data_IF_565916187662
#
_entry.id   IF_565916187662
#
_cell.length_a   1.000
_cell.length_b   1.000
_cell.length_c   1.000
_cell.angle_alpha   90.00
_cell.angle_beta   90.00
_cell.angle_gamma   90.00
#
_symmetry.space_group_name_H-M   'P 1'
#
loop_
_entity.id
_entity.type
_entity.pdbx_description
1 polymer ?
#
# COMPACT_ATOMS: atom_id res chain seq x y z
N UNK A 1 24.54 -5.70 35.62
CA UNK A 1 24.62 -7.12 34.60
C UNK A 1 23.19 -6.71 33.77
N UNK A 2 23.62 -6.14 32.78
CA UNK A 2 22.74 -5.52 31.24
C UNK A 2 22.68 -6.49 30.48
N UNK A 3 20.92 -7.46 31.27
CA UNK A 3 20.57 -8.28 30.34
C UNK A 3 20.03 -7.66 28.75
N UNK A 4 20.74 -8.14 27.28
CA UNK A 4 20.56 -7.71 26.15
C UNK A 4 19.09 -8.62 25.79
N UNK A 5 17.94 -8.25 25.30
CA UNK A 5 16.63 -8.69 25.34
C UNK A 5 16.69 -9.14 23.96
N UNK A 6 16.61 -10.17 23.89
CA UNK A 6 16.55 -11.12 22.27
C UNK A 6 15.49 -10.48 22.06
N UNK A 7 15.69 -10.22 20.14
CA UNK A 7 14.62 -10.04 19.57
C UNK A 7 13.60 -10.74 19.70
N UNK A 8 11.98 -10.22 19.87
CA UNK A 8 10.91 -11.13 20.12
C UNK A 8 11.00 -12.10 18.26
N UNK A 9 10.86 -13.38 18.46
CA UNK A 9 10.46 -13.76 16.97
C UNK A 9 9.19 -12.83 16.31
N UNK A 10 9.14 -12.70 15.33
CA UNK A 10 7.92 -11.73 14.60
C UNK A 10 7.16 -12.39 14.46
N UNK A 11 7.06 -13.52 14.70
CA UNK A 11 5.71 -14.78 14.71
C UNK A 11 4.61 -14.32 15.48
N UNK A 12 5.06 -13.93 16.82
CA UNK A 12 4.40 -14.15 18.11
C UNK A 12 3.81 -12.68 18.31
N UNK A 13 3.60 -11.88 17.26
CA UNK A 13 2.94 -10.55 17.51
C UNK A 13 1.46 -10.78 17.14
N UNK A 14 0.91 -11.35 18.38
CA UNK A 14 -1.10 -11.32 19.40
C UNK A 14 -1.80 -11.07 18.37
N UNK A 15 -2.38 -11.78 17.78
CA UNK A 15 -4.12 -10.94 17.56
C UNK A 15 -4.68 -10.59 18.38
N UNK A 16 -4.45 -9.98 19.61
CA UNK A 16 -4.84 -9.47 20.51
C UNK A 16 -4.44 -7.71 20.53
N UNK A 17 -3.10 -7.14 19.58
CA UNK A 17 -2.42 -6.48 19.70
C UNK A 17 -3.35 -5.39 19.11
N UNK A 18 -4.19 -5.22 18.43
CA UNK A 18 -5.17 -4.69 17.25
C UNK A 18 -6.38 -4.74 17.80
N UNK A 19 -6.90 -3.29 18.50
CA UNK A 19 -8.39 -3.37 18.84
C UNK A 19 -8.64 -2.53 17.05
N UNK A 20 -9.48 -3.24 16.77
CA UNK A 20 -10.76 -3.30 15.63
C UNK A 20 -12.22 -2.84 15.30
N UNK A 21 -12.94 -2.57 14.75
CA UNK A 21 -14.52 -2.18 15.30
C UNK A 21 -14.68 -3.61 15.34
N UNK A 22 -16.21 -3.62 15.73
CA UNK A 22 -17.01 -4.72 15.93
C UNK A 22 -16.91 -5.50 14.46
N UNK A 23 -17.68 -5.18 13.45
CA UNK A 23 -16.99 -5.70 11.95
C UNK A 23 -16.50 -6.02 11.18
N UNK A 24 -15.43 -5.94 11.79
CA UNK A 24 -13.66 -6.61 11.38
C UNK A 24 -13.34 -7.57 11.43
N UNK A 25 -13.70 -8.65 10.44
CA UNK A 25 -12.91 -9.97 10.90
C UNK A 25 -11.44 -10.14 10.46
N UNK A 26 -10.71 -10.82 10.96
CA UNK A 26 -9.21 -11.03 9.97
C UNK A 26 -8.93 -12.00 9.53
N UNK A 27 -8.65 -11.56 7.99
CA UNK A 27 -8.30 -12.62 7.22
C UNK A 27 -6.79 -13.01 6.83
N UNK A 28 -6.39 -14.57 7.40
CA UNK A 28 -5.46 -15.10 7.69
C UNK A 28 -4.58 -15.49 6.36
N UNK A 29 -4.88 -15.19 4.78
CA UNK A 29 -4.43 -15.41 3.73
C UNK A 29 -4.55 -14.25 2.99
N UNK A 30 -3.66 -14.38 2.10
CA UNK A 30 -4.13 -13.36 0.62
C UNK A 30 -5.44 -13.85 -0.59
N UNK A 31 -5.16 -15.30 -0.24
CA UNK A 31 -6.13 -16.25 -1.20
C UNK A 31 -7.51 -16.16 -0.57
N UNK A 32 -7.55 -15.86 0.74
CA UNK A 32 -8.86 -15.52 1.32
C UNK A 32 -9.32 -14.31 1.04
N UNK A 33 -8.69 -13.40 0.90
CA UNK A 33 -9.07 -11.82 0.58
C UNK A 33 -9.95 -11.15 -0.38
N UNK A 34 -9.93 -12.26 -1.53
CA UNK A 34 -10.63 -11.74 -2.86
C UNK A 34 -10.25 -10.95 -3.47
N UNK A 35 -8.75 -10.92 -3.47
CA UNK A 35 -7.91 -10.21 -4.12
C UNK A 35 -8.09 -10.57 -6.26
N UNK A 36 -7.92 -9.86 -7.08
CA UNK A 36 -7.23 -9.91 -8.14
C UNK A 36 -6.61 -11.15 -8.79
N UNK A 37 -6.65 -12.13 -9.53
CA UNK A 37 -5.28 -13.00 -9.71
C UNK A 37 -4.06 -12.28 -9.54
N UNK A 38 -4.04 -11.31 -10.94
CA UNK A 38 -2.91 -10.43 -11.39
C UNK A 38 -2.54 -10.06 -10.11
N UNK A 39 -3.17 -9.36 -9.21
CA UNK A 39 -2.58 -8.72 -8.21
C UNK A 39 -1.88 -9.75 -7.05
N UNK A 40 -2.58 -10.95 -6.78
CA UNK A 40 -2.03 -12.06 -6.20
C UNK A 40 -1.01 -12.60 -6.29
N UNK A 41 -0.36 -12.40 -7.35
CA UNK A 41 0.64 -13.57 -8.25
C UNK A 41 1.61 -11.92 -8.02
N UNK A 42 1.56 -10.65 -8.15
CA UNK A 42 2.08 -9.21 -7.59
C UNK A 42 2.79 -9.62 -6.28
N UNK A 43 1.67 -9.72 -5.60
CA UNK A 43 2.01 -10.27 -3.80
C UNK A 43 2.92 -10.94 -3.64
N UNK A 44 2.86 -12.17 -4.12
CA UNK A 44 3.84 -13.21 -4.12
C UNK A 44 4.95 -13.24 -4.80
N UNK A 45 5.19 -12.57 -6.04
CA UNK A 45 6.56 -12.28 -6.38
C UNK A 45 7.54 -10.96 -6.14
N UNK A 46 6.62 -10.15 -4.79
CA UNK A 46 7.08 -9.45 -4.35
C UNK A 46 7.99 -9.99 -2.91
N UNK A 47 7.33 -11.11 -2.55
CA UNK A 47 8.26 -12.10 -1.35
C UNK A 47 7.00 -12.14 0.02
N UNK A 48 5.73 -11.46 -0.18
CA UNK A 48 5.23 -11.84 0.67
C UNK A 48 4.28 -13.17 0.55
N UNK A 49 4.64 -13.95 1.80
CA UNK A 49 3.28 -15.15 2.10
C UNK A 49 2.51 -15.34 2.83
N UNK A 50 2.51 -14.64 3.78
CA UNK A 50 1.25 -13.87 4.91
C UNK A 50 1.07 -12.58 5.29
N UNK A 51 -0.16 -12.33 5.21
CA UNK A 51 -0.45 -10.95 5.59
C UNK A 51 0.21 -10.82 6.97
N UNK A 52 0.57 -9.46 7.52
CA UNK A 52 0.79 -9.06 8.53
C UNK A 52 -0.87 -9.28 9.21
N UNK A 53 -0.58 -8.65 10.88
CA UNK A 53 -1.71 -8.47 11.74
C UNK A 53 -2.62 -7.02 10.89
N UNK A 54 -1.94 -5.92 10.67
CA UNK A 54 -2.56 -5.13 10.12
C UNK A 54 -3.39 -5.44 8.78
N UNK A 55 -2.62 -5.88 8.28
CA UNK A 55 -3.30 -6.63 6.87
C UNK A 55 -4.19 -7.25 7.06
N UNK A 56 -4.37 -8.48 7.76
CA UNK A 56 -5.10 -8.98 7.87
C UNK A 56 -6.39 -8.28 8.25
N UNK A 57 -6.90 -7.51 9.10
CA UNK A 57 -7.93 -6.46 9.43
C UNK A 57 -8.30 -5.44 8.82
N UNK A 58 -7.00 -4.55 8.26
CA UNK A 58 -7.62 -3.60 7.11
C UNK A 58 -7.94 -3.40 5.83
N UNK A 59 -7.29 -4.94 4.71
CA UNK A 59 -7.36 -5.00 3.99
C UNK A 59 -9.16 -5.11 3.48
N UNK A 60 -9.62 -5.79 3.81
CA UNK A 60 -11.13 -6.02 3.80
C UNK A 60 -12.12 -4.87 4.06
N UNK A 61 -11.75 -3.98 5.02
CA UNK A 61 -12.93 -2.91 5.03
C UNK A 61 -12.24 -1.83 3.74
N UNK A 62 -11.38 -2.00 3.51
CA UNK A 62 -10.37 -0.94 2.41
C UNK A 62 -11.41 -1.44 0.82
N UNK A 63 -10.98 -2.47 0.61
CA UNK A 63 -11.74 -3.16 -0.87
C UNK A 63 -13.35 -3.25 -0.80
N UNK A 64 -13.75 -3.07 0.08
CA UNK A 64 -15.46 -2.74 0.62
C UNK A 64 -15.88 -1.10 0.18
N UNK A 65 -14.82 -0.44 0.11
CA UNK A 65 -14.87 0.91 -0.24
C UNK A 65 -15.42 1.75 1.03
N UNK A 66 -14.86 1.19 2.73
CA UNK A 66 -15.06 1.65 3.57
C UNK A 66 -13.94 2.61 4.18
N UNK A 67 -14.47 3.90 4.90
CA UNK A 67 -12.86 5.04 5.20
C UNK A 67 -12.61 4.34 6.76
N UNK A 68 -11.29 4.01 6.52
CA UNK A 68 -10.38 3.03 7.55
C UNK A 68 -9.44 4.11 8.00
N UNK A 69 -9.07 3.83 9.69
CA UNK A 69 -8.25 4.55 10.14
C UNK A 69 -7.45 3.21 10.49
N UNK A 70 -5.99 3.02 10.21
CA UNK A 70 -5.43 2.21 10.34
C UNK A 70 -4.05 2.36 11.34
N UNK A 71 -3.87 2.02 12.54
CA UNK A 71 -2.45 2.37 13.32
C UNK A 71 -1.81 1.12 13.67
N UNK A 72 -0.26 1.51 13.35
CA UNK A 72 0.36 0.10 13.45
C UNK A 72 1.91 0.70 13.88
N UNK A 73 2.24 -0.35 14.82
CA UNK A 73 3.87 0.36 14.61
C UNK A 73 4.55 0.57 13.41
N UNK A 74 6.06 1.17 13.35
CA UNK A 74 6.59 0.96 11.80
C UNK A 74 7.34 -0.20 11.49
N UNK A 75 7.23 0.02 10.23
CA UNK A 75 7.58 -1.63 9.87
C UNK A 75 6.71 -2.99 9.82
N UNK A 76 5.20 -2.38 10.12
CA UNK A 76 4.25 -3.76 10.01
C UNK A 76 3.55 -3.86 8.93
N UNK A 77 4.05 -3.17 7.82
CA UNK A 77 3.19 -3.83 6.48
C UNK A 77 2.22 -2.70 6.20
N UNK A 78 2.25 -1.35 6.61
CA UNK A 78 1.37 -0.29 6.54
C UNK A 78 1.34 0.23 4.77
N UNK A 79 2.51 0.55 4.45
CA UNK A 79 3.00 0.97 2.89
C UNK A 79 2.32 -0.03 1.81
N UNK A 80 2.55 -1.63 2.06
CA UNK A 80 2.30 -2.58 1.34
C UNK A 80 0.86 -2.61 1.19
N UNK A 81 0.41 -2.35 2.79
CA UNK A 81 -1.53 -2.74 2.82
C UNK A 81 -1.82 -1.41 2.40
N UNK A 82 -1.65 -0.42 1.77
CA UNK A 82 -1.90 0.80 0.91
C UNK A 82 -1.88 0.35 -0.47
N UNK A 83 -0.63 0.48 -0.90
CA UNK A 83 -0.55 -0.31 -2.55
C UNK A 83 -1.28 -1.69 -2.70
N UNK A 84 -1.17 -3.20 -1.79
CA UNK A 84 -2.09 -4.02 -2.00
C UNK A 84 -3.73 -3.38 -2.40
N UNK A 85 -4.51 -2.45 -1.24
CA UNK A 85 -5.92 -2.20 -1.16
C UNK A 85 -6.48 -1.53 -2.43
N UNK A 86 -5.10 -0.17 -2.97
CA UNK A 86 -5.22 0.41 -3.84
C UNK A 86 -5.09 -0.06 -5.41
N UNK A 87 -4.34 -1.16 -5.71
CA UNK A 87 -3.70 -2.16 -6.35
C UNK A 87 -5.23 -2.77 -6.82
N UNK A 88 -6.02 -3.68 -5.73
CA UNK A 88 -7.26 -3.52 -5.75
C UNK A 88 -8.45 -3.44 -6.64
N UNK A 89 -8.56 -1.78 -6.18
CA UNK A 89 -9.18 -1.08 -6.45
C UNK A 89 -9.31 -0.51 -7.84
N UNK A 90 -8.48 -0.41 -8.45
CA UNK A 90 -8.12 0.17 -9.55
C UNK A 90 -9.14 -0.69 -10.74
N UNK A 91 -8.77 0.11 -11.84
CA UNK A 91 -9.36 -0.41 -12.71
C UNK A 91 -8.13 0.25 -13.88
N UNK A 92 -7.29 -1.39 -14.23
CA UNK A 92 -6.06 -1.16 -15.13
C UNK A 92 -6.14 -0.56 -16.81
N UNK A 93 -7.66 -0.75 -17.47
CA UNK A 93 -8.08 -0.27 -18.38
C UNK A 93 -8.37 0.93 -18.68
N UNK A 94 -8.37 1.52 -17.46
CA UNK A 94 -8.26 3.51 -17.88
C UNK A 94 -7.07 4.18 -17.25
N UNK A 95 -6.53 4.85 -18.39
CA UNK A 95 -5.48 5.18 -18.40
C UNK A 95 -5.68 6.75 -17.53
N UNK A 96 -6.36 6.90 -16.64
CA UNK A 96 -6.65 8.08 -15.59
C UNK A 96 -6.01 8.23 -14.07
N UNK A 97 -5.73 9.03 -13.78
CA UNK A 97 -5.47 9.23 -12.55
C UNK A 97 -6.74 8.69 -11.49
N UNK A 98 -6.29 7.22 -10.89
CA UNK A 98 -7.83 7.12 -9.77
C UNK A 98 -7.26 6.60 -8.37
N UNK A 99 -5.98 6.83 -8.19
CA UNK A 99 -5.62 6.69 -6.49
C UNK A 99 -4.27 7.79 -6.34
N UNK A 100 -4.74 8.67 -5.07
CA UNK A 100 -3.70 9.63 -4.62
C UNK A 100 -3.37 8.92 -3.29
N UNK A 101 -1.80 9.54 -3.51
CA UNK A 101 -1.17 9.06 -1.98
C UNK A 101 -0.51 10.23 -1.74
N UNK A 102 -0.67 10.36 -0.88
CA UNK A 102 -0.30 11.77 0.35
C UNK A 102 0.72 11.00 2.06
N UNK A 103 2.61 11.14 1.15
CA UNK A 103 3.30 10.61 2.50
C UNK A 103 4.00 12.20 3.16
N UNK A 104 4.22 12.42 3.97
CA UNK A 104 4.61 13.21 4.95
C UNK A 104 6.32 13.91 4.33
N UNK A 105 7.11 12.78 3.65
CA UNK A 105 8.58 13.00 3.54
C UNK A 105 8.38 12.24 1.39
N UNK A 106 8.97 13.09 1.10
CA UNK A 106 9.58 12.85 -0.40
C UNK A 106 10.04 11.28 -0.53
N UNK A 107 10.63 10.89 0.34
CA UNK A 107 11.69 9.55 0.64
C UNK A 107 10.41 8.46 0.52
N UNK A 108 9.25 8.82 1.49
CA UNK A 108 8.17 7.84 1.70
C UNK A 108 7.55 7.80 0.87
N UNK A 109 7.26 8.82 -0.28
CA UNK A 109 6.23 8.58 -1.48
C UNK A 109 6.98 7.94 -2.71
N UNK A 110 8.15 8.25 -2.39
CA UNK A 110 9.12 7.63 -3.79
C UNK A 110 8.81 5.67 -3.31
N UNK A 111 8.95 5.45 -2.19
CA UNK A 111 9.12 4.13 -1.55
C UNK A 111 7.85 3.61 -1.63
N UNK A 112 6.69 4.40 -1.41
CA UNK A 112 5.51 4.03 -1.96
C UNK A 112 5.50 3.63 -3.42
N UNK A 113 5.61 5.06 -4.66
CA UNK A 113 5.58 3.65 -5.67
C UNK A 113 6.44 3.67 -6.28
N UNK A 114 7.50 2.81 -5.21
CA UNK A 114 8.28 1.52 -5.88
C UNK A 114 7.76 0.16 -5.18
N UNK A 115 7.17 0.61 -4.56
CA UNK A 115 5.87 -0.60 -3.82
C UNK A 115 4.77 -1.17 -4.86
N UNK A 116 4.34 -0.11 -4.94
CA UNK A 116 3.24 -0.21 -5.95
C UNK A 116 3.69 -0.84 -7.44
N UNK A 117 4.71 -0.51 -8.07
CA UNK A 117 5.07 -0.62 -9.34
C UNK A 117 5.56 -1.78 -9.55
N UNK A 118 6.44 -2.18 -7.94
CA UNK A 118 6.56 -3.48 -7.92
C UNK A 118 5.50 -4.69 -7.58
N UNK A 119 4.46 -4.53 -6.90
CA UNK A 119 3.39 -5.51 -6.72
C UNK A 119 2.28 -5.33 -8.15
N UNK A 120 2.14 -4.50 -8.18
CA UNK A 120 1.70 -4.18 -9.56
C UNK A 120 1.86 -4.29 -10.82
N UNK A 121 3.55 -5.04 -10.71
CA UNK A 121 3.97 -5.31 -12.30
C UNK A 121 3.23 -6.12 -13.16
N UNK A 122 2.20 -6.94 -12.53
CA UNK A 122 1.93 -8.24 -13.27
C UNK A 122 0.38 -7.78 -14.04
N UNK A 123 -0.36 -6.26 -12.92
CA UNK A 123 -0.99 -5.36 -13.52
C UNK A 123 -1.04 -4.54 -14.45
N UNK A 124 0.23 -4.29 -14.97
CA UNK A 124 0.48 -3.55 -15.96
C UNK A 124 0.65 -1.73 -15.01
N UNK A 125 0.32 -1.80 -14.09
CA UNK A 125 -0.15 -0.51 -13.47
C UNK A 125 0.92 0.89 -13.71
N UNK A 126 0.58 1.89 -13.51
CA UNK A 126 1.98 3.17 -14.03
C UNK A 126 1.33 3.97 -12.60
N UNK A 127 2.52 4.30 -11.97
CA UNK A 127 2.77 4.85 -11.13
C UNK A 127 3.91 6.17 -10.96
N UNK A 128 3.08 7.05 -10.80
CA UNK A 128 4.09 8.39 -10.87
C UNK A 128 4.54 8.74 -9.58
N UNK A 129 5.41 9.59 -9.06
CA UNK A 129 5.82 9.94 -7.75
C UNK A 129 6.80 11.52 -8.22
N UNK A 130 5.46 12.54 -7.47
CA UNK A 130 5.62 13.92 -7.35
C UNK A 130 6.09 14.48 -5.95
N UNK A 131 7.45 14.42 -5.81
CA UNK A 131 7.76 14.99 -4.63
C UNK A 131 8.38 16.27 -4.72
N UNK A 132 8.18 16.90 -6.32
CA UNK A 132 8.99 18.38 -6.23
C UNK A 132 10.85 18.00 -6.70
N UNK A 133 11.39 19.26 -6.96
CA UNK A 133 12.86 19.58 -7.46
C UNK A 133 12.58 18.03 -9.13
N UNK A 134 12.11 17.89 -9.43
CA UNK A 134 12.14 17.49 -11.15
C UNK A 134 11.51 18.64 -11.65
N UNK A 135 11.26 18.89 -12.96
CA UNK A 135 10.88 19.94 -13.86
C UNK A 135 9.42 19.64 -13.56
N UNK A 136 8.13 20.81 -13.01
CA UNK A 136 7.20 20.51 -13.29
C UNK A 136 6.56 20.23 -14.68
N UNK A 137 7.15 20.58 -15.68
CA UNK A 137 6.61 20.14 -16.99
C UNK A 137 6.84 18.42 -17.31
N UNK A 138 7.84 18.03 -16.39
CA UNK A 138 8.43 16.84 -16.70
C UNK A 138 7.14 15.57 -16.13
N UNK A 139 6.45 16.12 -14.63
CA UNK A 139 5.45 15.65 -13.87
C UNK A 139 4.23 15.83 -14.51
N UNK A 140 4.05 17.05 -14.98
CA UNK A 140 2.73 17.40 -15.96
C UNK A 140 2.62 16.43 -17.25
N UNK A 141 3.65 16.30 -17.76
CA UNK A 141 3.63 15.57 -18.95
C UNK A 141 3.46 13.96 -18.89
N UNK A 142 4.21 13.30 -17.89
CA UNK A 142 3.95 11.92 -17.43
C UNK A 142 2.17 11.82 -16.80
N UNK A 143 1.82 12.73 -15.77
CA UNK A 143 0.02 13.08 -15.74
C UNK A 143 -0.58 12.51 -17.32
N UNK A 144 -0.24 13.46 -17.83
CA UNK A 144 -0.77 13.71 -19.60
C UNK A 144 -1.19 12.18 -20.06
N UNK A 145 0.06 11.61 -20.09
CA UNK A 145 0.90 9.80 -20.84
C UNK A 145 -0.30 9.47 -20.27
N UNK A 146 -1.34 10.14 -18.97
CA UNK A 146 -1.90 8.41 -18.52
C UNK A 146 -1.64 7.39 -17.10
N UNK A 147 -1.51 8.35 -16.01
CA UNK A 147 -0.86 7.36 -14.90
C UNK A 147 -2.03 7.00 -14.27
N UNK A 148 -2.15 5.24 -13.45
CA UNK A 148 -3.51 5.26 -12.91
C UNK A 148 -3.29 5.76 -11.38
N UNK A 149 -2.08 5.96 -10.52
CA UNK A 149 -1.66 6.23 -9.24
C UNK A 149 -0.46 7.54 -9.44
N UNK A 150 -0.92 8.36 -8.85
CA UNK A 150 -0.13 9.43 -7.97
C UNK A 150 0.46 9.08 -6.90
N UNK A 151 1.96 9.46 -6.33
CA UNK A 151 2.34 9.17 -5.32
C UNK A 151 2.72 11.06 -4.55
N UNK A 152 2.76 11.47 -4.05
CA UNK A 152 3.62 13.12 -3.93
C UNK A 152 3.36 13.05 -1.90
N UNK A 153 4.66 14.17 -1.93
CA UNK A 153 4.35 14.99 -0.54
C UNK A 153 3.36 15.95 -0.19
N UNK A 154 3.16 16.13 0.97
CA UNK A 154 1.92 17.08 1.76
C UNK A 154 2.83 18.48 1.22
N UNK A 155 2.10 19.21 0.63
CA UNK A 155 2.24 20.78 0.54
C UNK A 155 2.89 20.85 -1.16
N UNK A 156 3.17 19.79 -1.84
CA UNK A 156 3.02 20.05 -3.51
C UNK A 156 1.68 20.04 -4.01
N UNK A 157 1.33 21.39 -4.90
CA UNK A 157 -0.29 21.65 -5.20
C UNK A 157 0.01 20.31 -6.70
N UNK A 158 -0.98 19.46 -6.25
CA UNK A 158 -1.40 18.88 -7.13
C UNK A 158 -2.73 19.20 -7.76
N UNK A 159 -2.95 20.38 -7.78
CA UNK A 159 -4.29 21.06 -8.56
C UNK A 159 -3.44 21.53 -10.38
#
# INVERSE_FOLDING_TARGET
MGGRGRPLPMEDLDDDAFETSKDVTAVKSFDSMGLKHDLLRGVYNYGFEKPSAIQQRAVQPIITRRDVIAQAQSGTGKTSMISLTMLQLLDTSLRECQALILSPTRELAAQTEKTISAIGNSMKVIAHCCIGGKSLGEDIRQCERGVHVVSGRQGVSLT
#
